data_IF_758033899898
#
_entry.id   IF_758033899898
#
_cell.length_a   1.000
_cell.length_b   1.000
_cell.length_c   1.000
_cell.angle_alpha   90.00
_cell.angle_beta   90.00
_cell.angle_gamma   90.00
#
_symmetry.space_group_name_H-M   'P 1'
#
loop_
_entity.id
_entity.type
_entity.pdbx_description
1 polymer ?
#
# COMPACT_ATOMS: atom_id res chain seq x y z
N UNK A 1 -25.81 -5.49 -8.33
CA UNK A 1 -25.55 -4.69 -7.49
C UNK A 1 -24.13 -5.31 -8.14
N UNK A 2 -22.96 -4.82 -7.70
CA UNK A 2 -21.47 -5.44 -8.08
C UNK A 2 -21.66 -6.60 -7.01
N UNK A 3 -21.16 -7.19 -7.40
CA UNK A 3 -20.78 -8.47 -6.33
C UNK A 3 -19.48 -8.89 -6.20
N UNK A 4 -18.66 -7.31 -4.92
CA UNK A 4 -17.85 -7.45 -4.13
C UNK A 4 -17.34 -8.79 -3.33
N UNK A 5 -17.17 -9.69 -3.91
CA UNK A 5 -16.54 -10.62 -3.77
C UNK A 5 -15.15 -10.46 -2.03
N UNK A 6 -15.30 -11.33 -1.62
CA UNK A 6 -14.61 -10.66 0.17
C UNK A 6 -13.09 -10.52 -0.22
N UNK A 7 -12.84 -10.63 -1.10
CA UNK A 7 -11.17 -10.59 -1.45
C UNK A 7 -11.26 -9.08 -1.77
N UNK A 8 -11.84 -8.57 -2.21
CA UNK A 8 -12.56 -7.38 -3.24
C UNK A 8 -12.08 -6.51 -1.83
N UNK A 9 -13.20 -6.42 -1.17
CA UNK A 9 -13.53 -5.79 0.65
C UNK A 9 -12.57 -5.96 1.23
N UNK A 10 -11.68 -7.14 1.44
CA UNK A 10 -10.39 -7.06 2.57
C UNK A 10 -8.85 -6.09 1.85
N UNK A 11 -9.17 -6.32 0.29
CA UNK A 11 -7.79 -5.87 -0.20
C UNK A 11 -8.44 -4.19 -0.08
N UNK A 12 -9.36 -3.69 -0.32
CA UNK A 12 -10.08 -2.02 -0.17
C UNK A 12 -9.70 -1.72 1.20
N UNK A 13 -9.58 -2.53 1.99
CA UNK A 13 -10.02 -2.39 4.03
C UNK A 13 -8.42 -2.21 3.95
N UNK A 14 -7.57 -2.88 3.73
CA UNK A 14 -6.11 -3.08 3.64
C UNK A 14 -5.14 -2.29 3.44
N UNK A 15 -5.79 -1.39 2.03
CA UNK A 15 -5.16 -0.70 1.10
C UNK A 15 -5.64 1.12 1.33
N UNK A 16 -6.98 0.81 1.54
CA UNK A 16 -7.73 2.31 1.54
C UNK A 16 -8.77 2.78 3.20
N UNK A 17 -8.89 1.53 3.73
CA UNK A 17 -9.72 1.87 4.84
C UNK A 17 -9.46 1.68 6.04
N UNK A 18 -7.96 1.04 6.68
CA UNK A 18 -7.41 1.08 7.92
C UNK A 18 -6.80 1.92 8.45
N UNK A 19 -7.87 2.70 9.92
CA UNK A 19 -6.87 3.30 10.56
C UNK A 19 -5.58 3.33 10.39
N UNK A 20 -5.01 4.04 10.38
CA UNK A 20 -3.38 4.22 10.30
C UNK A 20 -2.79 3.96 8.83
N UNK A 21 -3.51 4.03 8.46
CA UNK A 21 -2.75 4.04 6.85
C UNK A 21 -2.44 5.83 6.66
N UNK A 22 -1.11 6.04 6.14
CA UNK A 22 -0.68 7.04 6.27
C UNK A 22 -1.13 7.71 4.83
N UNK A 23 -2.23 8.37 4.70
CA UNK A 23 -2.40 8.97 3.37
C UNK A 23 -1.63 10.19 3.30
N UNK A 24 -1.34 10.78 1.80
CA UNK A 24 -0.45 12.00 1.64
C UNK A 24 0.81 11.60 1.18
N UNK A 25 1.39 12.97 0.72
CA UNK A 25 2.93 12.65 0.52
C UNK A 25 3.22 12.03 1.38
N UNK A 26 4.67 11.33 0.84
CA UNK A 26 6.01 10.44 1.42
C UNK A 26 6.80 11.46 1.64
N UNK A 27 7.17 11.96 2.82
CA UNK A 27 8.74 12.46 2.64
C UNK A 27 10.07 12.15 1.95
N UNK A 28 10.70 12.89 1.31
CA UNK A 28 11.36 12.50 0.09
C UNK A 28 13.05 11.79 0.98
N UNK A 29 12.98 11.92 2.01
CA UNK A 29 13.90 10.44 2.99
C UNK A 29 13.36 9.23 2.94
N UNK A 30 11.68 9.39 2.81
CA UNK A 30 11.06 7.85 2.71
C UNK A 30 11.42 7.31 1.55
N UNK A 31 10.65 8.16 0.45
CA UNK A 31 11.12 7.66 -1.29
C UNK A 31 12.41 7.20 -1.19
N UNK A 32 13.82 7.88 -0.60
CA UNK A 32 14.94 7.14 -1.49
C UNK A 32 15.16 5.91 -0.26
N UNK A 33 14.89 5.82 0.61
CA UNK A 33 14.46 4.39 1.51
C UNK A 33 14.14 3.13 0.85
N UNK A 34 12.59 3.38 0.23
CA UNK A 34 11.83 2.99 -0.47
C UNK A 34 12.68 2.02 -1.78
N UNK A 35 13.52 3.15 -2.51
CA UNK A 35 13.99 3.10 -3.79
C UNK A 35 14.96 1.99 -3.41
N UNK A 36 15.88 2.56 -2.50
CA UNK A 36 17.37 1.66 -1.83
C UNK A 36 16.85 0.23 -1.53
N UNK A 37 15.51 0.07 -1.02
CA UNK A 37 15.11 -1.01 -0.16
C UNK A 37 14.46 -1.93 -1.71
N UNK A 38 13.77 -1.12 -2.61
CA UNK A 38 12.89 -1.89 -3.75
C UNK A 38 14.19 -3.39 -4.77
N UNK A 39 15.29 -2.88 -5.20
CA UNK A 39 16.31 -3.91 -5.32
C UNK A 39 16.46 -5.08 -4.40
N UNK A 40 16.81 -5.00 -3.21
CA UNK A 40 17.00 -5.94 -2.12
C UNK A 40 15.85 -6.86 -2.05
N UNK A 41 15.11 -5.95 -1.58
CA UNK A 41 13.33 -7.12 -1.99
C UNK A 41 13.17 -7.25 -2.59
N UNK A 42 13.52 -7.51 -4.36
CA UNK A 42 13.56 -8.39 -5.41
C UNK A 42 11.59 -8.83 -6.25
N UNK A 43 11.50 -7.30 -5.99
CA UNK A 43 9.78 -7.33 -6.59
C UNK A 43 9.82 -8.35 -7.96
N UNK A 44 9.34 -9.66 -7.60
CA UNK A 44 8.48 -10.49 -8.87
C UNK A 44 7.24 -9.84 -8.98
#
# INVERSE_FOLDING_TARGET
GLLRGRKSCKLKWTNYLRPGIKRGNFPDQKKKMIIHLQPLLGKR
#
